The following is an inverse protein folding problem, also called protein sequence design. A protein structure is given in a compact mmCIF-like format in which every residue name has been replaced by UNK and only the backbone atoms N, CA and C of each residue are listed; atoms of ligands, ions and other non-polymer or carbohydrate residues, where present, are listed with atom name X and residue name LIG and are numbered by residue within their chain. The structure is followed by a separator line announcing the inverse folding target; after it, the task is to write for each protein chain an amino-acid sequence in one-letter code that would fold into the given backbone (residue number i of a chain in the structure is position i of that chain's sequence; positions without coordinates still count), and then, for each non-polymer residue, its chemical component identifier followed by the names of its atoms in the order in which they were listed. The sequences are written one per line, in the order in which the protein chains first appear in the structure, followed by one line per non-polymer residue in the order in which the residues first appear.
data_IF_276380407779
#
_entry.id   IF_276380407779
#
_cell.length_a   1.000
_cell.length_b   1.000
_cell.length_c   1.000
_cell.angle_alpha   90.00
_cell.angle_beta   90.00
_cell.angle_gamma   90.00
#
_symmetry.space_group_name_H-M   'P 1'
#
loop_
_entity.id
_entity.type
_entity.pdbx_description
1 polymer ?
#
# COMPACT_ATOMS: atom_id res chain seq x y z
N UNK A 1 9.84 1.02 -11.43
CA UNK A 1 10.31 -0.25 -10.28
C UNK A 1 10.69 0.18 -8.68
N UNK A 2 9.82 0.65 -8.03
CA UNK A 2 10.16 0.67 -6.73
C UNK A 2 10.03 -0.54 -5.38
N UNK A 3 11.10 -0.08 -4.95
CA UNK A 3 11.47 -1.28 -3.87
C UNK A 3 11.40 -0.63 -2.42
N UNK A 4 10.08 -0.47 -1.48
CA UNK A 4 10.24 0.04 -0.46
C UNK A 4 10.77 -0.75 1.39
N UNK A 5 11.43 -0.01 2.04
CA UNK A 5 11.69 -0.30 3.30
C UNK A 5 11.27 0.45 4.25
N UNK A 6 10.01 -0.35 4.77
CA UNK A 6 9.78 0.15 5.83
C UNK A 6 9.93 0.00 7.65
N UNK A 7 11.28 0.40 8.25
CA UNK A 7 11.61 0.07 9.50
C UNK A 7 10.72 0.32 10.67
N UNK A 8 10.63 -0.26 11.87
CA UNK A 8 9.76 -0.39 12.98
C UNK A 8 9.80 1.32 13.41
N UNK A 9 9.12 1.70 13.36
CA UNK A 9 8.82 2.86 14.16
C UNK A 9 8.44 3.06 16.15
N UNK A 10 8.74 4.03 16.63
CA UNK A 10 9.02 3.96 17.71
C UNK A 10 7.60 4.56 18.06
N UNK A 11 6.64 5.49 17.48
CA UNK A 11 5.84 6.48 17.21
C UNK A 11 4.87 6.86 16.03
N UNK A 12 4.64 5.27 15.62
CA UNK A 12 3.70 5.37 14.43
C UNK A 12 1.91 5.76 14.29
N UNK A 13 1.88 6.66 15.10
CA UNK A 13 0.72 7.51 14.98
C UNK A 13 1.09 9.20 14.75
N UNK A 14 2.28 9.22 14.52
CA UNK A 14 3.10 10.60 14.26
C UNK A 14 3.42 10.59 13.05
N UNK A 15 3.24 9.32 11.77
CA UNK A 15 3.58 9.81 10.61
C UNK A 15 3.50 8.71 10.21
N UNK A 16 3.86 7.92 8.72
CA UNK A 16 3.61 7.37 8.10
C UNK A 16 4.67 6.62 7.18
N UNK A 17 4.62 5.18 7.11
CA UNK A 17 5.77 4.75 6.00
C UNK A 17 5.50 5.43 4.65
N UNK A 18 3.79 5.69 4.32
CA UNK A 18 4.09 6.33 2.98
C UNK A 18 2.71 7.54 2.96
N UNK A 19 2.74 8.26 2.41
CA UNK A 19 1.45 9.49 2.94
C UNK A 19 0.40 8.88 1.60
N UNK A 20 -1.05 8.98 1.96
CA UNK A 20 -2.27 8.68 1.47
C UNK A 20 -2.20 9.65 -0.58
N UNK A 21 -2.04 8.75 -1.22
CA UNK A 21 -1.84 9.31 -2.63
C UNK A 21 -2.78 8.13 -3.50
N UNK A 22 -2.82 8.29 -4.79
CA UNK A 22 -3.21 7.85 -6.12
C UNK A 22 -2.14 7.29 -6.63
N UNK A 23 -1.95 6.46 -8.03
CA UNK A 23 -0.55 5.96 -8.49
C UNK A 23 -0.89 6.94 -9.86
N UNK A 24 0.25 7.59 -10.37
CA UNK A 24 -0.38 8.31 -11.65
C UNK A 24 0.19 7.41 -12.67
N UNK A 25 0.30 6.33 -12.88
CA UNK A 25 0.41 5.11 -13.65
C UNK A 25 -0.59 4.69 -14.29
N UNK A 26 -0.67 3.63 -15.31
CA UNK A 26 -1.84 2.59 -15.35
C UNK A 26 -1.90 1.63 -14.69
N UNK A 27 -1.54 0.85 -14.47
CA UNK A 27 -1.48 -0.36 -13.55
C UNK A 27 -0.52 -0.39 -12.33
N UNK A 28 -0.41 -1.22 -11.13
CA UNK A 28 0.52 -1.09 -10.24
C UNK A 28 -0.09 -2.90 -9.72
N UNK A 29 1.36 -3.91 -9.90
CA UNK A 29 2.10 -4.75 -9.27
C UNK A 29 2.51 -4.64 -8.20
N UNK A 30 2.17 -5.32 -7.17
CA UNK A 30 2.46 -4.75 -5.68
C UNK A 30 2.97 -6.48 -4.98
N UNK A 31 3.81 -6.80 -4.63
CA UNK A 31 4.43 -8.07 -3.67
C UNK A 31 4.37 -7.31 -2.53
N UNK A 32 3.97 -7.58 -1.70
CA UNK A 32 3.56 -7.91 -0.03
C UNK A 32 4.61 -8.23 0.61
N UNK A 33 5.26 -8.11 2.07
CA UNK A 33 6.08 -8.33 3.03
C UNK A 33 4.53 -9.63 3.68
N UNK A 34 4.97 -11.03 4.01
CA UNK A 34 4.01 -11.73 3.92
C UNK A 34 3.87 -11.27 5.59
N UNK A 35 4.60 -11.19 6.69
CA UNK A 35 4.88 -11.10 7.84
C UNK A 35 4.66 -9.67 8.59
N UNK A 36 4.23 -8.56 7.39
CA UNK A 36 4.45 -7.40 8.26
C UNK A 36 3.18 -6.80 7.71
N UNK A 37 2.01 -6.55 8.20
CA UNK A 37 1.22 -5.52 7.15
C UNK A 37 1.06 -4.18 7.55
N UNK A 38 0.62 -3.45 6.37
CA UNK A 38 0.85 -1.72 6.16
C UNK A 38 0.01 -1.51 5.35
N UNK A 39 -0.20 -1.95 4.38
CA UNK A 39 -0.71 -0.92 3.27
C UNK A 39 -2.56 -1.21 3.36
N UNK A 40 -2.65 0.34 3.22
CA UNK A 40 -4.21 0.40 3.27
C UNK A 40 -4.49 1.06 2.68
N UNK A 41 -6.05 1.18 1.86
CA UNK A 41 -6.88 1.94 0.62
C UNK A 41 -7.96 3.07 1.08
N UNK A 42 -8.09 3.68 0.97
CA UNK A 42 -9.31 4.61 0.95
C UNK A 42 -10.71 3.82 0.39
N UNK A 43 -11.49 3.46 1.15
CA UNK A 43 -12.96 3.48 0.55
C UNK A 43 -14.18 4.39 1.21
N UNK A 44 -14.54 4.57 0.72
CA UNK A 44 -16.26 5.54 1.52
C UNK A 44 -15.90 6.09 2.65
N UNK A 45 -14.90 7.12 2.47
CA UNK A 45 -14.34 7.56 3.56
C UNK A 45 -13.16 7.03 4.97
N UNK A 46 -13.18 5.29 4.64
CA UNK A 46 -11.95 4.65 5.58
C UNK A 46 -11.38 4.01 5.04
N UNK A 47 -10.33 3.96 5.81
CA UNK A 47 -9.20 3.66 5.60
C UNK A 47 -9.74 2.01 5.95
N UNK A 48 -9.00 0.68 4.75
CA UNK A 48 -9.24 -0.29 5.48
C UNK A 48 -7.90 -1.22 4.81
N UNK A 49 -7.76 -1.85 5.95
CA UNK A 49 -6.18 -2.68 6.33
C UNK A 49 -6.33 -4.00 4.46
N UNK A 50 -4.93 -3.86 3.60
CA UNK A 50 -4.96 -4.93 2.68
C UNK A 50 -4.23 -5.76 2.94
N UNK A 51 -4.47 -7.15 3.70
CA UNK A 51 -3.73 -8.12 4.15
C UNK A 51 -3.30 -8.87 3.40
N UNK A 52 -1.23 -9.13 3.96
CA UNK A 52 -0.57 -10.00 2.44
C UNK A 52 -1.34 -10.91 2.78
N UNK A 53 -1.13 -12.02 1.47
CA UNK A 53 -2.13 -13.31 1.17
C UNK A 53 -0.69 -14.00 0.49
N UNK A 54 -0.35 -15.25 0.64
CA UNK A 54 0.77 -15.99 0.33
C UNK A 54 0.45 -16.19 -1.09
N UNK A 55 1.27 -16.28 -1.77
CA UNK A 55 1.22 -16.24 -3.43
C UNK A 55 0.46 -15.45 -4.23
N UNK A 56 0.23 -14.29 -3.96
CA UNK A 56 -0.43 -13.23 -4.35
C UNK A 56 0.16 -11.90 -4.70
N UNK A 57 -0.23 -10.73 -6.02
CA UNK A 57 0.16 -9.96 -5.58
C UNK A 57 -1.18 -8.50 -5.83
N UNK A 58 -0.81 -7.69 -4.93
CA UNK A 58 -1.99 -6.61 -4.90
C UNK A 58 -1.82 -5.82 -6.34
N UNK A 59 -3.00 -5.78 -7.00
CA UNK A 59 -3.63 -5.18 -8.34
C UNK A 59 -4.30 -3.90 -8.19
N UNK A 60 -4.01 -2.60 -8.59
CA UNK A 60 -4.61 -1.55 -8.34
C UNK A 60 -4.63 -0.47 -10.05
N UNK A 61 -5.51 0.10 -9.70
CA UNK A 61 -5.72 0.71 -11.51
C UNK A 61 -5.10 2.31 -11.17
N UNK A 62 -4.27 2.51 -11.47
CA UNK A 62 -3.73 4.24 -11.25
C UNK A 62 -4.48 5.07 -12.34
N UNK A 63 -4.57 6.49 -12.44
CA UNK A 63 -4.91 7.89 -12.81
C UNK A 63 -4.94 7.55 -14.38
N UNK A 64 -4.00 7.36 -14.83
CA UNK A 64 -3.92 6.87 -16.81
C UNK A 64 -5.16 5.51 -17.30
N UNK A 65 -6.27 5.05 -16.25
CA UNK A 65 -7.11 3.64 -16.31
C UNK A 65 -8.43 4.21 -16.27
N UNK A 66 -8.38 5.71 -15.38
CA UNK A 66 -9.66 6.63 -15.01
C UNK A 66 -10.16 6.77 -15.68
#
# INVERSE_FOLDING_TARGET
MAVNYYPPCPQPELTYGLPGHTDPNALTILLQDLDVAGLQVLKDGKWLAVNPHPDAFVINIGDQLQ
#
